data_IF_937731873114
#
_entry.id   IF_937731873114
#
_cell.length_a   1.000
_cell.length_b   1.000
_cell.length_c   1.000
_cell.angle_alpha   90.00
_cell.angle_beta   90.00
_cell.angle_gamma   90.00
#
_symmetry.space_group_name_H-M   'P 1'
#
loop_
_entity.id
_entity.type
_entity.pdbx_description
1 polymer ?
#
# COMPACT_ATOMS: atom_id res chain seq x y z
N UNK A 1 -38.79 -43.88 -34.04
CA UNK A 1 -37.93 -42.63 -34.45
C UNK A 1 -37.72 -42.00 -32.55
N UNK A 2 -36.34 -41.87 -32.53
CA UNK A 2 -35.38 -42.05 -30.95
C UNK A 2 -35.83 -40.71 -30.76
N UNK A 3 -35.92 -41.04 -29.57
CA UNK A 3 -36.01 -39.88 -28.09
C UNK A 3 -34.99 -38.91 -28.00
N UNK A 4 -34.84 -37.56 -27.47
CA UNK A 4 -34.15 -36.83 -26.39
C UNK A 4 -34.91 -35.45 -26.43
N UNK A 5 -35.29 -34.52 -25.32
CA UNK A 5 -35.27 -34.89 -24.15
C UNK A 5 -34.03 -33.61 -24.14
N UNK A 6 -34.32 -32.28 -23.91
CA UNK A 6 -33.47 -31.78 -23.73
C UNK A 6 -34.16 -30.21 -22.41
N UNK A 7 -34.07 -30.83 -20.93
CA UNK A 7 -34.39 -29.66 -19.82
C UNK A 7 -33.46 -28.67 -20.15
N UNK A 8 -33.49 -27.35 -20.95
CA UNK A 8 -32.86 -26.13 -20.58
C UNK A 8 -33.07 -25.81 -19.45
N UNK A 9 -31.81 -25.96 -18.81
CA UNK A 9 -31.62 -25.38 -17.22
C UNK A 9 -31.16 -24.48 -17.38
N UNK A 10 -31.60 -23.08 -17.46
CA UNK A 10 -31.64 -21.76 -17.45
C UNK A 10 -30.48 -21.47 -15.92
N UNK A 11 -29.12 -22.15 -16.31
CA UNK A 11 -28.15 -21.41 -14.78
C UNK A 11 -28.20 -19.72 -14.76
N UNK A 12 -29.21 -19.21 -14.40
CA UNK A 12 -29.09 -17.96 -14.16
C UNK A 12 -27.77 -18.23 -12.76
N UNK A 13 -26.69 -18.17 -13.24
CA UNK A 13 -25.12 -17.65 -12.57
C UNK A 13 -25.34 -16.28 -11.91
N UNK A 14 -26.29 -16.06 -10.88
CA UNK A 14 -26.60 -15.57 -9.62
C UNK A 14 -25.48 -15.28 -9.56
N UNK A 15 -24.10 -14.14 -9.56
CA UNK A 15 -22.95 -13.77 -8.91
C UNK A 15 -23.34 -14.04 -7.64
N UNK A 16 -23.06 -14.99 -7.00
CA UNK A 16 -22.66 -15.40 -5.72
C UNK A 16 -21.96 -13.78 -5.54
N UNK A 17 -23.05 -12.90 -4.88
CA UNK A 17 -22.72 -12.21 -3.29
C UNK A 17 -22.14 -12.77 -2.39
N UNK A 18 -20.61 -12.89 -2.09
CA UNK A 18 -20.25 -13.81 -1.34
C UNK A 18 -20.59 -13.12 -0.16
N UNK A 19 -21.31 -14.35 0.48
CA UNK A 19 -21.97 -14.00 1.85
C UNK A 19 -20.76 -12.57 2.53
N UNK A 20 -20.78 -11.77 2.95
CA UNK A 20 -20.30 -11.11 3.90
C UNK A 20 -20.22 -11.93 5.41
N UNK A 21 -19.15 -12.50 5.51
CA UNK A 21 -18.93 -13.22 6.55
C UNK A 21 -18.70 -11.95 7.94
N UNK A 22 -19.30 -11.44 8.79
CA UNK A 22 -19.05 -10.62 9.76
C UNK A 22 -17.56 -11.15 10.37
N UNK A 23 -17.09 -9.88 10.69
CA UNK A 23 -15.32 -10.30 10.75
C UNK A 23 -15.38 -9.65 12.50
N UNK A 24 -14.95 -10.91 13.83
CA UNK A 24 -14.98 -10.51 14.86
C UNK A 24 -14.19 -9.17 14.94
N UNK A 25 -14.19 -8.02 15.72
CA UNK A 25 -12.64 -7.35 16.21
C UNK A 25 -11.67 -7.71 16.55
N UNK A 26 -10.60 -7.35 16.02
CA UNK A 26 -9.34 -7.31 16.32
C UNK A 26 -8.96 -6.74 17.39
N UNK A 27 -8.09 -7.18 18.07
CA UNK A 27 -7.15 -6.43 19.09
C UNK A 27 -5.80 -7.30 18.72
N UNK A 28 -4.73 -5.30 18.91
CA UNK A 28 -3.26 -5.81 18.70
C UNK A 28 -3.15 -4.86 19.60
N UNK A 29 -1.21 -4.66 19.87
CA UNK A 29 -0.21 -3.68 20.10
C UNK A 29 0.17 -3.25 19.05
N UNK A 30 0.42 -1.56 18.73
CA UNK A 30 1.44 -1.50 17.91
C UNK A 30 3.12 -1.99 18.65
N UNK A 31 3.71 -2.47 17.78
CA UNK A 31 4.94 -2.65 18.16
C UNK A 31 5.75 -3.56 17.18
N UNK A 32 7.02 -3.30 16.63
CA UNK A 32 7.62 -1.81 16.81
C UNK A 32 7.09 -0.52 16.74
N UNK A 33 7.16 0.04 17.02
CA UNK A 33 7.53 1.46 16.32
C UNK A 33 8.77 2.30 16.11
N UNK A 34 9.07 2.51 14.69
CA UNK A 34 9.86 3.48 13.97
C UNK A 34 9.66 5.00 14.08
N UNK A 35 10.57 5.64 14.61
CA UNK A 35 10.12 7.44 14.00
C UNK A 35 11.89 7.81 13.46
N UNK A 36 11.61 7.81 12.24
CA UNK A 36 13.10 8.56 11.95
C UNK A 36 13.21 9.73 11.12
N UNK A 37 14.40 10.78 11.29
CA UNK A 37 14.32 11.66 10.19
C UNK A 37 14.98 11.47 9.26
N UNK A 38 14.47 10.94 7.66
CA UNK A 38 15.44 10.54 6.90
C UNK A 38 17.17 11.25 6.81
N UNK A 39 16.39 12.98 6.45
CA UNK A 39 17.54 14.30 5.94
C UNK A 39 18.07 13.90 7.43
N UNK A 40 18.32 13.83 8.34
CA UNK A 40 19.47 14.33 9.89
C UNK A 40 20.04 13.13 9.91
N UNK A 41 19.38 11.39 9.76
CA UNK A 41 19.67 10.53 10.26
C UNK A 41 19.58 10.09 11.74
N UNK A 42 18.26 11.13 11.76
CA UNK A 42 18.14 10.90 13.45
C UNK A 42 16.88 10.24 13.55
N UNK A 43 17.48 8.89 14.09
CA UNK A 43 15.92 7.53 14.75
C UNK A 43 15.88 8.08 16.22
N UNK A 44 14.66 7.17 16.51
CA UNK A 44 14.20 7.55 18.02
C UNK A 44 14.08 6.25 18.80
N UNK A 45 14.98 5.88 20.00
CA UNK A 45 14.26 4.88 20.52
C UNK A 45 13.08 5.21 21.38
N UNK A 46 11.80 4.06 20.84
CA UNK A 46 10.85 3.88 21.13
C UNK A 46 10.66 2.99 22.71
N UNK A 47 9.97 3.93 23.77
CA UNK A 47 9.26 2.52 25.09
C UNK A 47 8.29 1.58 24.41
N UNK A 48 8.86 0.06 24.46
CA UNK A 48 7.63 -0.66 24.71
C UNK A 48 6.72 -0.40 25.04
N UNK A 49 5.38 -1.12 24.63
CA UNK A 49 4.01 -0.96 24.70
C UNK A 49 4.16 -1.28 26.55
N UNK A 50 2.89 -0.96 27.38
CA UNK A 50 2.91 -1.53 28.42
C UNK A 50 1.59 -2.55 27.97
N UNK A 51 1.82 -3.52 28.87
CA UNK A 51 0.54 -5.17 28.32
C UNK A 51 -0.90 -4.46 27.87
N UNK A 52 -1.35 -3.21 29.14
CA UNK A 52 -2.19 -2.61 28.87
C UNK A 52 -2.52 -2.07 27.67
N UNK A 53 -1.38 -1.73 26.94
CA UNK A 53 -1.75 -0.94 25.58
C UNK A 53 -2.32 -1.03 24.28
N UNK A 54 -3.35 -1.71 24.46
CA UNK A 54 -3.87 -2.97 23.34
C UNK A 54 -5.20 -1.68 22.89
N UNK A 55 -4.97 -1.67 21.56
CA UNK A 55 -5.77 -1.27 20.81
C UNK A 55 -7.16 -2.13 20.07
N UNK A 56 -8.19 -1.70 19.34
CA UNK A 56 -9.02 -2.81 19.07
C UNK A 56 -9.58 -2.27 17.45
N UNK A 57 -9.35 -2.89 16.65
CA UNK A 57 -9.49 -3.00 15.27
C UNK A 57 -10.93 -3.24 15.01
N UNK A 58 -12.26 -2.27 14.32
CA UNK A 58 -13.46 -2.78 14.18
C UNK A 58 -13.66 -3.06 12.38
N UNK A 59 -13.78 -4.25 11.95
CA UNK A 59 -14.35 -4.23 10.60
C UNK A 59 -15.42 -4.20 9.84
N UNK A 60 -15.57 -3.39 8.70
CA UNK A 60 -16.72 -3.08 8.20
C UNK A 60 -16.57 -3.19 6.55
N UNK A 61 -16.19 -4.23 6.16
CA UNK A 61 -16.32 -4.84 4.63
C UNK A 61 -17.43 -4.69 3.95
N UNK A 62 -18.68 -4.03 4.47
CA UNK A 62 -19.19 -3.57 3.71
C UNK A 62 -19.36 -2.49 3.15
N UNK A 63 -18.56 -1.13 3.42
CA UNK A 63 -17.76 0.15 3.38
C UNK A 63 -16.76 -0.10 3.09
N UNK A 64 -15.92 -0.96 3.26
CA UNK A 64 -14.48 -1.68 3.19
C UNK A 64 -13.48 -0.45 3.98
N UNK A 65 -14.23 -0.13 5.31
CA UNK A 65 -13.48 0.77 6.38
C UNK A 65 -13.21 -0.26 7.79
N UNK A 66 -11.82 0.29 7.92
CA UNK A 66 -11.52 -0.56 9.60
C UNK A 66 -11.41 0.58 10.79
N UNK A 67 -12.45 0.41 11.78
CA UNK A 67 -12.35 1.75 12.89
C UNK A 67 -11.17 1.31 13.67
N UNK A 68 -10.42 2.33 14.06
CA UNK A 68 -9.11 1.84 15.03
C UNK A 68 -9.89 2.45 16.36
N UNK A 69 -9.91 2.00 17.62
CA UNK A 69 -10.27 2.39 18.69
C UNK A 69 -8.73 2.47 19.37
N UNK A 70 -8.20 3.59 19.91
CA UNK A 70 -7.25 3.45 20.66
C UNK A 70 -6.84 4.20 22.11
N UNK A 71 -8.54 4.35 22.54
CA UNK A 71 -9.09 4.73 23.73
C UNK A 71 -7.76 4.48 24.80
N UNK A 72 -7.37 3.39 25.14
CA UNK A 72 -6.81 2.72 26.05
C UNK A 72 -5.36 2.94 25.94
N UNK A 73 -4.62 3.65 25.01
CA UNK A 73 -3.36 3.70 23.91
C UNK A 73 -2.84 4.96 24.66
N UNK A 74 -2.05 5.12 25.89
CA UNK A 74 -1.82 6.10 25.91
C UNK A 74 -0.23 6.65 25.27
N UNK A 75 -0.07 8.20 24.83
CA UNK A 75 1.15 8.49 24.36
C UNK A 75 2.18 7.71 24.75
N UNK A 76 3.06 6.91 23.63
CA UNK A 76 4.09 6.38 24.06
C UNK A 76 5.58 7.26 23.87
N UNK A 77 6.28 7.39 25.03
CA UNK A 77 7.51 7.93 25.05
C UNK A 77 8.46 7.63 24.10
N UNK A 78 9.67 8.32 23.94
CA UNK A 78 10.33 8.05 22.90
C UNK A 78 11.79 8.87 22.88
N UNK A 79 13.39 8.66 22.89
CA UNK A 79 14.15 9.48 23.09
C UNK A 79 15.09 9.81 21.69
N UNK A 80 15.14 10.84 21.32
CA UNK A 80 15.63 10.87 19.71
C UNK A 80 16.97 11.77 19.80
N UNK A 81 18.35 11.46 19.74
CA UNK A 81 19.23 12.17 20.22
C UNK A 81 19.57 12.57 21.27
N UNK A 82 18.90 12.35 22.62
CA UNK A 82 19.19 12.78 23.96
C UNK A 82 17.87 13.48 24.17
N UNK A 83 17.11 13.92 23.26
CA UNK A 83 15.94 14.20 23.64
C UNK A 83 14.12 13.70 23.79
N UNK A 84 14.12 13.96 24.84
CA UNK A 84 12.99 12.93 25.18
C UNK A 84 11.33 13.54 24.51
N UNK A 85 10.73 12.69 24.37
CA UNK A 85 9.41 13.31 23.53
C UNK A 85 8.38 11.90 23.80
N UNK A 86 7.27 12.25 23.12
CA UNK A 86 6.32 11.58 23.32
C UNK A 86 5.39 11.53 21.79
N UNK A 87 5.01 10.53 21.51
CA UNK A 87 3.82 10.40 20.07
C UNK A 87 2.83 9.84 20.32
N UNK A 88 1.67 10.08 19.75
CA UNK A 88 0.30 9.63 19.58
C UNK A 88 -0.19 9.48 18.38
N UNK A 89 -1.28 8.85 18.50
CA UNK A 89 -2.29 8.46 17.28
C UNK A 89 -3.66 9.57 17.67
N UNK A 90 -4.60 9.63 17.05
CA UNK A 90 -5.80 10.33 17.16
C UNK A 90 -6.55 8.87 18.02
N UNK A 91 -7.03 9.25 18.93
CA UNK A 91 -7.78 7.85 19.67
C UNK A 91 -9.24 7.18 18.95
N UNK A 92 -9.62 7.65 17.68
CA UNK A 92 -10.16 7.57 17.04
C UNK A 92 -10.02 7.62 15.94
N UNK A 93 -9.78 6.67 14.58
CA UNK A 93 -9.98 7.08 13.03
C UNK A 93 -10.02 5.60 12.63
N UNK A 94 -10.92 6.07 11.16
CA UNK A 94 -11.11 4.88 10.31
C UNK A 94 -9.79 5.16 8.79
N UNK A 95 -9.88 4.02 8.71
CA UNK A 95 -8.66 3.59 7.73
C UNK A 95 -9.53 2.34 6.40
N UNK A 96 -9.58 3.06 5.22
CA UNK A 96 -9.71 2.51 4.13
C UNK A 96 -9.66 1.23 3.61
N UNK A 97 -9.66 -0.07 2.97
CA UNK A 97 -9.12 -1.02 2.88
C UNK A 97 -9.30 -1.47 1.48
N UNK A 98 -8.50 -2.47 1.35
CA UNK A 98 -8.37 -3.54 -0.20
C UNK A 98 -8.72 -4.66 -0.32
N UNK A 99 -8.92 -5.88 -1.01
CA UNK A 99 -8.86 -7.11 -1.28
C UNK A 99 -7.73 -7.80 -0.68
N UNK A 100 -6.70 -6.64 -0.70
CA UNK A 100 -5.42 -7.50 -0.26
C UNK A 100 -5.19 -7.27 0.99
N UNK A 101 -6.08 -6.89 2.16
CA UNK A 101 -5.71 -6.68 3.42
C UNK A 101 -4.81 -5.29 3.58
N UNK A 102 -4.66 -4.56 2.19
CA UNK A 102 -4.46 -3.45 2.44
C UNK A 102 -5.26 -1.82 3.36
N UNK A 103 -4.18 -1.38 3.99
CA UNK A 103 -4.92 -0.08 4.49
C UNK A 103 -4.11 1.39 4.08
N UNK A 104 -5.47 1.96 4.41
CA UNK A 104 -4.75 3.67 4.37
C UNK A 104 -5.65 4.71 4.84
N UNK A 105 -5.08 5.87 5.75
CA UNK A 105 -5.57 7.12 6.04
C UNK A 105 -4.64 7.66 6.25
N UNK A 106 -5.60 9.29 6.54
CA UNK A 106 -4.60 10.12 6.77
C UNK A 106 -5.07 10.90 8.20
N UNK A 107 -3.91 10.81 9.30
CA UNK A 107 -4.39 11.19 10.48
C UNK A 107 -3.10 12.12 11.40
N UNK A 108 -3.60 13.31 12.06
CA UNK A 108 -2.69 13.80 12.86
C UNK A 108 -2.08 12.76 13.73
N UNK A 109 -0.30 13.12 13.30
CA UNK A 109 0.49 12.52 14.76
C UNK A 109 1.43 13.37 15.96
N UNK A 110 0.81 13.72 16.99
CA UNK A 110 0.68 14.08 17.58
C UNK A 110 2.43 13.42 18.31
N UNK A 111 3.55 14.71 18.30
CA UNK A 111 4.46 14.82 18.59
C UNK A 111 5.04 16.02 19.56
N UNK A 112 4.51 15.69 20.98
CA UNK A 112 5.25 16.25 22.57
C UNK A 112 6.79 15.89 22.49
N UNK A 113 7.78 16.90 22.46
CA UNK A 113 8.90 17.44 23.06
C UNK A 113 9.53 19.09 23.08
N UNK A 114 10.43 18.66 23.64
CA UNK A 114 10.47 19.97 24.30
C UNK A 114 10.38 21.31 24.57
N UNK A 115 9.15 21.30 25.57
CA UNK A 115 7.82 21.73 25.58
C UNK A 115 7.09 21.95 24.42
N UNK A 116 6.89 21.68 23.30
CA UNK A 116 5.95 21.68 21.87
C UNK A 116 5.75 20.93 21.74
N UNK A 117 4.25 20.68 21.51
CA UNK A 117 2.87 19.61 20.67
C UNK A 117 2.99 20.06 19.01
N UNK A 118 3.56 19.51 18.43
CA UNK A 118 3.28 19.45 17.07
C UNK A 118 2.16 18.22 16.30
N UNK A 119 0.88 18.45 15.86
CA UNK A 119 0.52 17.82 15.08
C UNK A 119 1.07 17.69 13.54
N UNK A 120 1.49 16.08 13.29
CA UNK A 120 2.13 15.70 12.40
C UNK A 120 1.20 15.13 10.96
N UNK A 121 0.83 15.68 9.97
CA UNK A 121 0.14 15.04 9.06
C UNK A 121 0.66 14.14 8.63
N UNK A 122 0.23 12.69 8.68
CA UNK A 122 0.47 11.63 8.17
C UNK A 122 -0.35 10.75 7.19
N UNK A 123 -0.01 10.49 6.07
CA UNK A 123 -0.91 8.99 5.49
C UNK A 123 -0.43 7.86 5.66
N UNK A 124 -0.71 7.57 6.56
CA UNK A 124 -0.51 5.90 7.36
C UNK A 124 -1.13 4.80 5.87
N UNK A 125 -0.05 3.94 5.63
CA UNK A 125 -0.44 2.93 4.73
C UNK A 125 -0.22 1.83 4.30
N UNK A 126 -0.52 0.60 4.69
CA UNK A 126 -0.03 -0.63 4.80
C UNK A 126 0.81 -0.81 3.56
N UNK A 127 0.74 -0.03 2.32
CA UNK A 127 1.37 0.14 0.99
C UNK A 127 2.72 0.43 0.98
N UNK A 128 2.92 1.70 0.47
CA UNK A 128 4.06 2.90 0.05
C UNK A 128 3.81 4.21 0.29
N UNK A 129 4.68 4.77 1.61
CA UNK A 129 4.71 6.00 1.85
C UNK A 129 6.02 6.42 1.01
N UNK A 130 5.82 7.87 0.41
CA UNK A 130 6.65 8.61 -0.10
C UNK A 130 7.06 9.81 0.12
N UNK A 131 8.10 10.36 -0.05
CA UNK A 131 8.04 11.97 0.11
C UNK A 131 9.51 12.22 -0.31
N UNK A 132 9.78 13.36 -1.28
CA UNK A 132 11.39 13.99 -1.71
C UNK A 132 12.10 12.73 -2.52
N UNK A 133 11.72 11.86 -2.50
CA UNK A 133 12.30 10.87 -3.41
C UNK A 133 13.11 9.55 -2.18
N UNK A 134 12.72 9.77 -1.29
CA UNK A 134 12.46 8.66 -0.27
C UNK A 134 10.88 7.85 -0.12
N UNK A 135 10.77 6.57 0.22
CA UNK A 135 10.06 5.28 -0.06
C UNK A 135 10.14 4.70 1.20
N UNK A 136 8.73 4.32 2.06
CA UNK A 136 8.64 3.25 2.98
C UNK A 136 7.77 2.51 2.62
N UNK A 137 7.98 1.33 2.69
CA UNK A 137 7.02 0.33 2.69
C UNK A 137 6.65 -0.20 4.01
N UNK A 138 5.17 -0.50 3.73
CA UNK A 138 4.88 -1.40 4.78
C UNK A 138 4.26 -2.88 4.65
N UNK A 139 3.67 -3.43 5.17
CA UNK A 139 3.09 -4.85 4.77
C UNK A 139 1.80 -4.99 5.51
N UNK A 140 0.87 -5.88 4.16
CA UNK A 140 -0.69 -5.69 4.33
C UNK A 140 -1.33 -6.98 5.36
N UNK A 141 -1.92 -6.88 6.03
CA UNK A 141 -2.93 -7.87 7.36
C UNK A 141 -2.46 -9.28 6.13
N UNK A 142 -2.65 -9.75 4.96
CA UNK A 142 -3.17 -10.92 4.16
C UNK A 142 -1.60 -11.30 3.67
N UNK A 143 -1.65 -11.99 2.40
CA UNK A 143 -0.49 -12.72 2.08
C UNK A 143 0.95 -12.02 2.03
N UNK A 144 1.98 -11.86 2.62
CA UNK A 144 2.55 -13.46 2.46
C UNK A 144 2.50 -14.15 3.81
N UNK A 145 2.30 -13.04 4.88
CA UNK A 145 2.15 -14.14 6.10
C UNK A 145 0.99 -14.55 6.51
N UNK A 146 -0.31 -13.93 6.09
CA UNK A 146 -1.33 -14.12 6.65
C UNK A 146 -1.42 -14.58 8.08
N UNK A 147 -0.84 -14.10 8.87
CA UNK A 147 -1.00 -14.57 10.64
C UNK A 147 -1.54 -13.33 11.10
N UNK A 148 -2.31 -12.16 10.62
CA UNK A 148 -2.82 -11.10 11.15
C UNK A 148 -1.84 -9.66 11.19
N UNK A 149 -0.04 -10.07 10.96
CA UNK A 149 0.57 -9.25 11.03
C UNK A 149 0.77 -8.45 9.77
N UNK A 150 0.72 -7.03 10.53
CA UNK A 150 0.38 -5.95 9.54
C UNK A 150 1.58 -4.32 9.67
N UNK A 151 1.79 -3.83 8.64
CA UNK A 151 2.98 -2.48 9.17
C UNK A 151 2.39 -1.34 8.37
N UNK A 152 1.75 -0.38 9.35
CA UNK A 152 1.46 1.03 8.60
C UNK A 152 2.43 1.97 9.06
N UNK A 153 2.50 2.66 7.33
CA UNK A 153 3.99 3.63 7.50
C UNK A 153 3.62 4.84 6.69
N UNK A 154 4.32 5.77 7.52
CA UNK A 154 3.95 7.24 6.83
C UNK A 154 5.15 8.13 6.39
N UNK A 155 5.34 8.88 5.60
CA UNK A 155 5.91 9.87 5.77
C UNK A 155 5.68 11.06 5.28
N UNK A 156 6.31 12.27 5.99
CA UNK A 156 5.94 13.40 5.14
C UNK A 156 7.11 14.34 4.30
N UNK A 157 6.60 14.91 3.66
CA UNK A 157 8.34 16.22 3.81
C UNK A 157 8.42 16.81 4.35
N UNK A 158 7.91 17.07 4.59
CA UNK A 158 7.77 18.78 6.03
C UNK A 158 6.74 18.60 7.84
N UNK A 159 7.74 18.11 8.12
CA UNK A 159 7.10 17.63 9.62
C UNK A 159 6.96 18.95 10.47
N UNK A 160 7.66 20.12 10.10
CA UNK A 160 7.37 21.27 11.21
C UNK A 160 8.03 21.32 12.62
N UNK A 161 8.29 19.69 12.85
CA UNK A 161 9.27 19.52 14.26
C UNK A 161 10.42 20.55 14.11
N UNK A 162 10.89 20.84 15.28
CA UNK A 162 12.07 21.54 15.65
C UNK A 162 13.26 20.31 16.09
N UNK A 163 14.63 20.32 16.46
CA UNK A 163 15.41 19.63 16.62
C UNK A 163 14.87 18.45 17.70
N UNK A 164 15.65 17.54 17.18
CA UNK A 164 16.47 16.86 16.88
C UNK A 164 15.94 16.61 15.60
N UNK A 165 14.86 15.92 15.19
CA UNK A 165 14.16 15.82 13.93
C UNK A 165 14.66 16.81 12.56
N UNK A 166 14.05 18.19 13.06
CA UNK A 166 14.27 19.18 12.36
C UNK A 166 13.05 19.55 11.18
N UNK A 167 12.54 19.95 10.52
CA UNK A 167 11.66 20.71 10.48
C UNK A 167 10.84 20.02 8.85
N UNK A 168 11.72 19.25 8.08
CA UNK A 168 11.91 18.04 6.98
C UNK A 168 11.14 17.36 7.08
N UNK A 169 11.60 16.09 6.81
CA UNK A 169 11.48 14.86 6.27
C UNK A 169 11.26 13.85 7.39
N UNK A 170 9.96 13.25 8.19
CA UNK A 170 9.77 12.83 9.17
C UNK A 170 8.83 11.23 8.79
N UNK A 171 9.47 9.98 9.26
CA UNK A 171 8.76 8.48 8.37
C UNK A 171 8.47 7.93 9.78
N UNK A 172 7.60 7.37 9.81
CA UNK A 172 7.07 6.55 11.00
C UNK A 172 6.61 4.91 10.44
N UNK A 173 7.25 3.91 11.20
CA UNK A 173 6.32 2.62 11.23
C UNK A 173 5.85 2.08 12.15
N UNK A 174 4.68 1.49 11.89
CA UNK A 174 3.49 0.94 12.99
C UNK A 174 3.61 -0.07 12.78
N UNK A 175 3.93 -1.45 13.53
CA UNK A 175 3.49 -2.63 12.93
C UNK A 175 2.31 -3.23 14.34
N UNK A 176 1.34 -3.97 13.70
CA UNK A 176 0.68 -5.04 14.68
C UNK A 176 0.27 -6.14 14.75
N UNK A 177 0.17 -6.97 14.93
CA UNK A 177 -0.78 -8.30 15.24
C UNK A 177 -2.09 -8.54 15.37
N UNK A 178 -2.81 -8.47 14.55
CA UNK A 178 -4.31 -8.29 14.65
C UNK A 178 -5.41 -9.58 15.32
N UNK A 179 -5.72 -9.64 16.32
CA UNK A 179 -5.85 -10.96 16.80
C UNK A 179 -7.49 -11.23 17.38
N UNK A 180 -8.50 -11.73 16.85
CA UNK A 180 -8.08 -13.15 15.74
C UNK A 180 -8.06 -11.81 13.95
N UNK A 181 -7.24 -12.59 13.66
CA UNK A 181 -6.74 -12.01 12.63
C UNK A 181 -8.03 -11.90 11.13
N UNK A 182 -8.44 -10.86 10.41
CA UNK A 182 -9.55 -10.64 9.74
C UNK A 182 -9.46 -11.19 8.46
N UNK A 183 -10.27 -11.92 7.73
CA UNK A 183 -9.88 -12.49 6.95
C UNK A 183 -10.26 -11.76 5.08
N UNK A 184 -8.69 -11.90 4.47
CA UNK A 184 -8.19 -10.54 3.41
C UNK A 184 -9.43 -10.71 2.18
N UNK A 185 -9.86 -12.09 2.30
CA UNK A 185 -10.50 -12.62 0.79
C UNK A 185 -11.88 -12.14 0.68
N UNK A 186 -12.79 -11.23 1.88
CA UNK A 186 -13.75 -10.25 1.54
C UNK A 186 -13.79 -9.11 1.22
N UNK A 187 -12.54 -8.72 1.34
CA UNK A 187 -12.52 -7.27 0.71
C UNK A 187 -12.21 -7.01 -0.99
N UNK A 188 -12.96 -5.85 -1.38
CA UNK A 188 -13.13 -5.54 -2.52
C UNK A 188 -11.60 -5.43 -3.23
N UNK A 189 -11.60 -5.75 -4.83
CA UNK A 189 -10.80 -5.26 -5.71
C UNK A 189 -10.32 -6.12 -6.13
N UNK A 190 -9.36 -5.86 -7.68
CA UNK A 190 -8.80 -7.27 -7.99
C UNK A 190 -7.78 -6.63 -8.88
N UNK A 191 -6.66 -7.04 -8.98
CA UNK A 191 -5.67 -6.83 -9.97
C UNK A 191 -4.62 -7.77 -10.73
N UNK A 192 -4.64 -7.67 -12.41
CA UNK A 192 -4.50 -8.78 -13.16
C UNK A 192 -3.02 -8.58 -13.54
N UNK A 193 -1.64 -8.73 -13.64
CA UNK A 193 -0.67 -8.21 -14.54
C UNK A 193 -0.66 -9.21 -15.44
N UNK A 194 -0.43 -8.31 -16.96
CA UNK A 194 -0.60 -8.10 -18.35
C UNK A 194 0.43 -8.55 -19.03
N UNK A 195 1.32 -7.57 -18.51
CA UNK A 195 2.78 -7.91 -18.86
C UNK A 195 3.84 -7.55 -18.44
N UNK A 196 5.23 -7.81 -18.75
CA UNK A 196 6.28 -7.36 -17.78
C UNK A 196 7.56 -7.47 -17.70
N UNK A 197 8.75 -6.65 -18.62
CA UNK A 197 9.65 -6.71 -19.02
C UNK A 197 10.64 -5.65 -18.48
N UNK A 198 12.17 -6.26 -18.20
CA UNK A 198 12.84 -5.39 -17.02
C UNK A 198 14.21 -5.62 -17.88
N UNK A 199 14.96 -5.00 -18.61
CA UNK A 199 15.98 -4.76 -18.67
C UNK A 199 17.25 -4.02 -18.45
N UNK A 200 18.18 -4.15 -18.80
CA UNK A 200 19.45 -3.08 -18.46
C UNK A 200 18.92 -1.94 -18.25
N UNK A 201 18.08 -0.99 -19.06
CA UNK A 201 17.88 0.11 -19.19
C UNK A 201 16.72 0.25 -18.76
N UNK A 202 15.51 -0.38 -18.79
CA UNK A 202 14.15 -0.24 -18.57
C UNK A 202 13.38 -1.23 -17.73
N UNK A 203 12.51 -0.68 -16.96
CA UNK A 203 11.02 -1.53 -16.81
C UNK A 203 10.12 -1.26 -17.69
N UNK A 204 9.26 -1.91 -18.45
CA UNK A 204 8.09 -1.64 -18.46
C UNK A 204 7.08 -3.02 -17.57
N UNK A 205 5.70 -2.41 -17.50
CA UNK A 205 5.09 -3.10 -16.72
C UNK A 205 3.90 -3.03 -17.52
N UNK A 206 2.59 -3.61 -17.45
CA UNK A 206 1.30 -3.37 -17.95
C UNK A 206 0.33 -4.69 -17.10
N UNK A 207 -0.62 -4.03 -15.92
CA UNK A 207 -1.34 -4.28 -15.18
C UNK A 207 -3.04 -3.86 -15.63
N UNK A 208 -4.33 -4.81 -15.85
CA UNK A 208 -5.35 -4.64 -15.57
C UNK A 208 -5.99 -4.30 -13.61
N UNK A 209 -6.31 -3.73 -13.50
CA UNK A 209 -6.88 -3.46 -12.06
C UNK A 209 -8.79 -2.89 -12.24
N UNK A 210 -9.06 -3.48 -11.43
CA UNK A 210 -10.83 -3.08 -11.13
C UNK A 210 -10.83 -3.30 -9.43
N UNK A 211 -11.04 -1.62 -9.00
CA UNK A 211 -10.71 -1.35 -7.88
C UNK A 211 -12.30 -2.10 -6.59
N UNK A 212 -12.90 -2.29 -7.42
CA UNK A 212 -14.62 -2.52 -7.01
C UNK A 212 -15.09 -1.54 -6.21
N UNK A 213 -16.61 -2.25 -6.07
CA UNK A 213 -17.26 -1.24 -5.10
C UNK A 213 -17.78 0.25 -6.54
N UNK A 214 -18.27 1.08 -5.50
CA UNK A 214 -18.81 2.62 -6.65
C UNK A 214 -17.68 3.58 -6.53
N UNK A 215 -16.79 3.62 -5.70
CA UNK A 215 -15.68 3.98 -5.66
C UNK A 215 -14.76 4.42 -6.77
N UNK A 216 -15.03 5.81 -7.50
CA UNK A 216 -13.85 6.34 -8.79
C UNK A 216 -12.67 6.87 -8.41
N UNK A 217 -11.68 6.14 -9.06
CA UNK A 217 -10.35 6.23 -8.42
C UNK A 217 -9.94 7.49 -8.89
N UNK A 218 -9.07 8.50 -8.09
CA UNK A 218 -8.36 9.62 -8.35
C UNK A 218 -7.57 9.75 -9.06
N UNK A 219 -7.48 9.75 -9.90
CA UNK A 219 -6.26 9.98 -10.79
C UNK A 219 -5.04 11.01 -10.72
N UNK A 220 -5.94 12.16 -11.15
CA UNK A 220 -5.38 13.36 -11.07
C UNK A 220 -4.97 14.13 -9.59
N UNK A 221 -6.22 13.60 -8.72
CA UNK A 221 -5.84 14.02 -7.33
C UNK A 221 -4.85 13.33 -6.47
N UNK A 222 -4.43 12.26 -6.65
CA UNK A 222 -3.95 11.00 -5.88
C UNK A 222 -2.37 10.96 -6.15
N UNK A 223 -1.74 11.01 -5.53
CA UNK A 223 -0.17 10.33 -6.08
C UNK A 223 -0.02 9.05 -6.75
N UNK A 224 0.91 8.67 -7.79
CA UNK A 224 0.97 7.68 -8.70
C UNK A 224 2.59 7.21 -7.61
N UNK A 225 2.51 5.90 -7.25
CA UNK A 225 3.43 5.41 -6.52
C UNK A 225 3.73 4.30 -7.06
N UNK A 226 4.91 3.31 -7.09
CA UNK A 226 5.32 2.14 -7.18
C UNK A 226 6.76 2.04 -6.83
N UNK A 227 6.66 0.63 -6.48
CA UNK A 227 8.12 0.20 -5.93
C UNK A 227 7.96 -1.31 -6.02
N UNK A 228 8.67 -1.86 -6.93
CA UNK A 228 9.49 -3.15 -7.48
C UNK A 228 10.57 -3.82 -6.87
N UNK A 229 10.64 -4.70 -6.05
CA UNK A 229 12.01 -5.75 -5.73
C UNK A 229 11.77 -6.83 -5.60
N UNK A 230 13.02 -7.17 -5.44
CA UNK A 230 13.49 -9.08 -5.74
C UNK A 230 14.18 -9.36 -4.52
N UNK A 231 13.85 -10.41 -3.88
CA UNK A 231 14.77 -10.66 -2.44
C UNK A 231 15.07 -9.35 -1.40
N UNK A 232 14.43 -8.61 -1.13
CA UNK A 232 14.30 -7.39 -0.25
C UNK A 232 15.30 -6.22 -1.24
N UNK A 233 16.28 -6.32 -2.69
CA UNK A 233 16.62 -5.50 -3.58
C UNK A 233 15.54 -4.95 -4.45
N UNK A 234 15.67 -3.16 -4.18
CA UNK A 234 14.89 -2.50 -4.76
C UNK A 234 15.32 -2.42 -6.15
N UNK A 235 14.44 -2.89 -7.35
CA UNK A 235 15.03 -3.01 -8.75
C UNK A 235 14.28 -1.57 -9.66
N UNK A 236 13.19 -1.06 -9.13
CA UNK A 236 12.98 0.34 -9.58
C UNK A 236 11.81 0.81 -8.65
N UNK A 237 11.33 2.46 -8.86
CA UNK A 237 10.40 3.07 -8.28
C UNK A 237 9.80 4.16 -9.06
N UNK A 238 9.04 4.66 -8.73
CA UNK A 238 8.67 5.74 -9.22
C UNK A 238 7.27 6.36 -8.37
N UNK A 239 7.93 7.66 -8.13
CA UNK A 239 6.74 8.70 -7.00
C UNK A 239 6.64 9.75 -8.00
N UNK A 240 5.12 10.11 -8.22
CA UNK A 240 4.74 11.08 -9.12
C UNK A 240 3.95 11.11 -7.65
N UNK A 241 4.14 12.79 -7.02
CA UNK A 241 3.69 13.73 -6.27
C UNK A 241 2.02 13.80 -6.85
N UNK A 242 2.27 14.26 -7.66
CA UNK A 242 0.63 15.31 -8.62
C UNK A 242 -0.19 14.54 -8.90
N UNK A 243 0.18 12.97 -8.74
CA UNK A 243 -0.70 12.39 -9.99
C UNK A 243 -0.62 11.91 -11.40
N UNK A 244 -2.01 11.62 -11.99
CA UNK A 244 -1.76 11.59 -13.45
C UNK A 244 -2.70 12.66 -14.12
N UNK A 245 -2.55 13.52 -15.04
CA UNK A 245 -2.76 14.26 -15.78
C UNK A 245 -4.01 13.84 -16.42
N UNK A 246 -5.35 14.27 -16.80
CA UNK A 246 -6.26 13.59 -17.39
C UNK A 246 -6.05 14.29 -18.97
N UNK A 247 -5.63 13.23 -20.06
CA UNK A 247 -5.45 13.53 -21.27
C UNK A 247 -6.46 13.01 -22.16
N UNK A 248 -7.48 13.74 -22.73
CA UNK A 248 -8.30 13.24 -23.15
C UNK A 248 -9.61 12.55 -22.31
N UNK A 249 -11.04 11.57 -22.99
CA UNK A 249 -11.83 11.48 -22.16
C UNK A 249 -11.89 10.10 -21.41
N UNK A 250 -10.23 9.45 -21.35
CA UNK A 250 -10.45 7.66 -20.51
C UNK A 250 -8.58 7.65 -20.52
N UNK A 251 -8.10 8.20 -20.17
CA UNK A 251 -6.49 8.42 -20.76
C UNK A 251 -5.89 9.10 -19.43
N UNK A 252 -5.22 8.67 -18.60
CA UNK A 252 -4.45 9.57 -17.54
C UNK A 252 -3.16 9.46 -17.89
N UNK A 253 -1.91 10.11 -17.66
CA UNK A 253 -0.50 10.14 -17.89
C UNK A 253 -0.06 11.32 -16.65
N UNK A 254 1.03 10.47 -15.96
CA UNK A 254 2.10 11.42 -15.64
C UNK A 254 3.52 11.34 -15.68
N UNK A 255 4.50 11.54 -15.45
CA UNK A 255 6.11 11.95 -15.44
C UNK A 255 6.84 12.39 -14.41
N UNK A 256 7.87 11.38 -13.89
CA UNK A 256 8.32 11.90 -12.46
C UNK A 256 9.00 12.73 -13.11
N UNK A 257 8.98 13.46 -11.34
CA UNK A 257 10.13 14.97 -11.77
C UNK A 257 11.32 15.00 -12.55
N UNK A 258 12.15 13.73 -12.50
CA UNK A 258 13.86 13.44 -12.80
C UNK A 258 13.68 12.76 -14.22
N UNK A 259 12.27 12.54 -15.44
CA UNK A 259 11.82 11.98 -16.12
C UNK A 259 12.20 10.62 -16.18
N UNK A 260 12.55 10.04 -15.19
CA UNK A 260 12.93 8.67 -15.55
C UNK A 260 11.74 7.56 -15.42
N UNK A 261 10.49 7.41 -14.89
CA UNK A 261 9.16 7.11 -14.45
C UNK A 261 8.23 7.61 -15.48
N UNK A 262 7.63 7.21 -16.05
CA UNK A 262 6.12 7.50 -17.08
C UNK A 262 4.85 6.11 -16.41
N UNK A 263 3.77 7.02 -16.20
CA UNK A 263 2.56 5.86 -15.26
C UNK A 263 1.27 6.48 -16.52
N UNK A 264 1.01 5.62 -16.85
CA UNK A 264 0.07 5.72 -17.78
C UNK A 264 -1.55 4.88 -17.37
N UNK A 265 -2.41 5.20 -17.20
CA UNK A 265 -3.97 4.36 -16.96
C UNK A 265 -4.96 5.20 -18.12
N UNK A 266 -5.16 3.80 -18.78
CA UNK A 266 -6.44 4.07 -19.66
C UNK A 266 -7.92 3.24 -19.12
N UNK A 267 -9.25 4.13 -18.73
CA UNK A 267 -10.04 3.41 -18.51
C UNK A 267 -10.85 2.03 -19.52
N UNK A 268 -11.18 1.04 -19.04
CA UNK A 268 -11.37 -0.32 -20.02
C UNK A 268 -12.83 -0.17 -20.14
N UNK A 269 -13.43 -0.25 -21.30
CA UNK A 269 -15.05 -0.48 -21.05
C UNK A 269 -15.40 -2.26 -21.52
N UNK A 270 -15.41 -2.69 -20.62
CA UNK A 270 -15.71 -4.61 -20.76
C UNK A 270 -16.70 -4.52 -20.08
N UNK A 271 -17.37 -5.18 -19.98
CA UNK A 271 -18.70 -6.21 -19.56
C UNK A 271 -18.93 -5.71 -18.19
N UNK A 272 -20.02 -4.32 -17.89
CA UNK A 272 -20.29 -4.48 -16.32
C UNK A 272 -19.26 -3.74 -15.21
N UNK A 273 -18.24 -3.52 -15.21
CA UNK A 273 -17.07 -3.63 -14.10
C UNK A 273 -16.30 -2.86 -14.61
N UNK A 274 -16.21 -1.57 -13.74
CA UNK A 274 -15.38 -0.49 -14.43
C UNK A 274 -13.58 -0.92 -13.78
N UNK A 275 -13.20 -1.00 -14.52
CA UNK A 275 -11.74 -1.52 -14.94
C UNK A 275 -10.91 -0.67 -16.13
N UNK A 276 -9.86 -0.63 -15.67
CA UNK A 276 -8.32 0.18 -15.89
C UNK A 276 -7.48 -0.77 -16.10
N UNK A 277 -6.54 0.04 -17.60
CA UNK A 277 -5.27 -0.78 -18.13
C UNK A 277 -4.35 0.21 -17.32
N UNK A 278 -3.21 -0.54 -16.52
CA UNK A 278 -2.22 0.79 -16.34
C UNK A 278 -0.72 0.14 -17.26
N UNK A 279 -0.27 1.35 -17.58
CA UNK A 279 1.64 0.98 -18.07
C UNK A 279 2.00 2.37 -17.50
N UNK A 280 3.23 1.12 -17.12
CA UNK A 280 4.86 1.98 -16.01
C UNK A 280 5.97 1.86 -17.29
N UNK A 281 6.30 2.50 -17.84
CA UNK A 281 8.02 2.55 -17.59
C UNK A 281 8.65 3.48 -16.70
N UNK A 282 9.86 3.06 -16.23
CA UNK A 282 10.80 3.28 -15.26
C UNK A 282 12.53 2.88 -16.04
N UNK A 283 12.97 3.73 -16.42
CA UNK A 283 14.69 3.87 -16.56
C UNK A 283 15.22 3.76 -15.69
N UNK A 284 16.23 3.11 -15.61
CA UNK A 284 17.44 2.49 -14.52
C UNK A 284 16.92 1.61 -13.64
N UNK A 285 16.58 1.00 -14.39
CA UNK A 285 16.26 -0.14 -13.01
C UNK A 285 17.58 -1.24 -13.03
N UNK A 286 17.83 -1.57 -11.73
CA UNK A 286 18.54 -2.47 -11.49
C UNK A 286 17.84 -4.14 -11.51
N UNK A 287 18.79 -4.87 -12.21
CA UNK A 287 18.32 -6.24 -12.90
C UNK A 287 18.87 -7.13 -11.45
N UNK A 288 18.05 -7.94 -10.90
CA UNK A 288 18.49 -8.88 -10.46
C UNK A 288 19.53 -10.02 -10.66
N UNK A 289 20.32 -10.30 -9.88
CA UNK A 289 21.47 -11.25 -10.21
C UNK A 289 21.02 -12.62 -11.23
N UNK A 290 21.90 -12.58 -12.17
CA UNK A 290 21.27 -13.84 -13.26
C UNK A 290 21.09 -14.77 -12.95
N UNK A 291 19.72 -15.98 -12.93
CA UNK A 291 19.30 -16.96 -12.24
C UNK A 291 19.16 -18.47 -13.46
N UNK A 292 19.48 -19.18 -13.31
CA UNK A 292 18.68 -20.46 -14.04
C UNK A 292 17.51 -20.74 -13.69
N UNK A 293 16.82 -20.21 -12.31
CA UNK A 293 15.69 -20.41 -12.25
C UNK A 293 14.43 -18.83 -12.29
N UNK A 294 13.76 -19.20 -12.25
CA UNK A 294 12.92 -17.58 -12.35
C UNK A 294 13.11 -17.11 -10.87
N UNK A 295 13.06 -15.62 -10.44
CA UNK A 295 13.04 -14.98 -9.52
C UNK A 295 11.79 -14.27 -9.12
N UNK A 296 11.50 -14.36 -7.80
CA UNK A 296 10.02 -13.75 -7.20
C UNK A 296 10.49 -12.57 -7.74
N UNK A 297 9.19 -11.05 -8.00
CA UNK A 297 9.90 -10.10 -8.32
C UNK A 297 8.35 -9.45 -7.79
N UNK A 298 8.52 -8.92 -6.69
CA UNK A 298 6.93 -8.33 -6.02
C UNK A 298 7.56 -7.03 -6.19
N UNK A 299 5.65 -6.60 -6.24
CA UNK A 299 5.05 -5.70 -7.59
C UNK A 299 4.16 -4.44 -6.27
N UNK A 300 4.91 -3.25 -5.49
CA UNK A 300 3.42 -2.72 -5.23
C UNK A 300 2.97 -1.50 -5.17
N UNK A 301 1.90 -1.36 -5.94
CA UNK A 301 1.64 0.25 -6.28
C UNK A 301 0.54 1.05 -6.01
N UNK A 302 0.36 2.13 -5.83
CA UNK A 302 -0.98 2.49 -5.57
C UNK A 302 -1.02 3.99 -6.48
N UNK A 303 -2.02 3.78 -7.06
CA UNK A 303 -2.51 5.24 -8.30
C UNK A 303 -4.50 4.81 -8.22
N UNK A 304 -4.30 6.36 -8.24
CA UNK A 304 -5.64 6.62 -8.08
C UNK A 304 -6.58 6.49 -6.67
N UNK A 305 -5.12 6.49 -5.79
CA UNK A 305 -5.84 5.93 -4.62
C UNK A 305 -6.26 4.27 -4.45
N UNK A 306 -5.98 3.66 -5.88
CA UNK A 306 -6.11 2.56 -5.34
C UNK A 306 -4.88 1.62 -5.14
N UNK A 307 -4.68 1.17 -4.03
CA UNK A 307 -3.31 -0.05 -3.53
C UNK A 307 -3.70 -1.42 -4.05
N UNK A 308 -2.58 -1.80 -4.58
CA UNK A 308 -2.22 -3.02 -5.00
C UNK A 308 -1.17 -3.86 -5.16
N UNK A 309 -0.78 -5.14 -4.79
CA UNK A 309 -0.20 -5.47 -4.76
C UNK A 309 0.35 -7.26 -5.70
N UNK A 310 1.46 -7.82 -6.19
CA UNK A 310 1.63 -9.17 -6.48
C UNK A 310 3.10 -9.32 -6.58
N UNK A 311 2.96 -10.75 -6.82
CA UNK A 311 4.17 -11.07 -6.91
C UNK A 311 4.37 -12.29 -8.15
N UNK A 312 5.42 -12.52 -9.12
CA UNK A 312 5.71 -13.00 -9.85
C UNK A 312 7.32 -13.75 -10.13
N UNK A 313 6.88 -14.52 -11.38
CA UNK A 313 8.15 -14.90 -11.45
C UNK A 313 8.77 -14.59 -13.02
N UNK A 314 10.01 -13.70 -12.66
CA UNK A 314 11.00 -13.45 -13.55
C UNK A 314 11.75 -14.15 -14.22
N UNK A 315 11.99 -14.40 -15.66
CA UNK A 315 13.68 -15.37 -16.46
C UNK A 315 14.68 -14.38 -16.47
N UNK A 316 15.42 -14.71 -15.90
CA UNK A 316 16.68 -13.28 -16.33
C UNK A 316 17.18 -14.00 -16.69
N UNK A 317 17.50 -12.78 -18.25
CA UNK A 317 18.43 -13.55 -18.79
C UNK A 317 19.48 -12.43 -18.92
N UNK A 318 20.76 -12.75 -19.87
CA UNK A 318 21.82 -11.79 -20.19
C UNK A 318 21.57 -10.61 -20.69
N UNK A 319 20.74 -10.25 -21.37
CA UNK A 319 20.00 -9.20 -21.80
C UNK A 319 19.02 -8.78 -21.13
N UNK A 320 18.43 -9.29 -20.48
CA UNK A 320 16.94 -8.61 -19.74
C UNK A 320 16.26 -9.79 -18.94
N UNK A 321 15.16 -9.61 -18.55
CA UNK A 321 14.33 -10.31 -18.10
C UNK A 321 12.95 -10.22 -18.29
N UNK A 322 11.95 -11.03 -18.41
CA UNK A 322 10.39 -11.14 -18.30
C UNK A 322 9.29 -11.66 -17.37
N UNK A 323 8.36 -11.35 -17.52
CA UNK A 323 7.28 -12.43 -17.09
C UNK A 323 7.59 -13.44 -17.44
N UNK A 324 7.67 -14.51 -16.47
CA UNK A 324 7.38 -15.75 -16.86
C UNK A 324 5.56 -15.58 -17.19
N UNK A 325 5.02 -15.96 -18.05
CA UNK A 325 3.63 -16.80 -17.62
C UNK A 325 3.98 -17.98 -17.53
N UNK A 326 3.01 -18.98 -16.80
CA UNK A 326 2.75 -20.33 -16.86
C UNK A 326 2.61 -21.07 -18.30
#
# INVERSE_FOLDING_TARGET
MRARGLLVLLLAARGAAAHIIPIPPSTCVLDPVDIVAPATGVAATVAPPAAADQLTVHWDVSTNQAQFDLASVPPRSFVAAGVSGTFALPTFFSATFTHNGDLTVTVPVVFAMDGRTVAVPLMLTTGLAAAGGTMVAGAPIGPPTGDGRFTLVGITASSGLGPPFGPGMLSVRLSCLATPRPDPDQFAGQTTLVSGNLTTRTLNLRAIFAPGGTATPDFPGAPAILRISSGGTVIATAYLPAGLAQRGRSLFVGRSDDGRAAVGVRTLHRSGQLSFLMGVRIQGATLPAASTTPVPVDITYEVGGFLSRMSLPFRVKHHGTRLHFP
#
